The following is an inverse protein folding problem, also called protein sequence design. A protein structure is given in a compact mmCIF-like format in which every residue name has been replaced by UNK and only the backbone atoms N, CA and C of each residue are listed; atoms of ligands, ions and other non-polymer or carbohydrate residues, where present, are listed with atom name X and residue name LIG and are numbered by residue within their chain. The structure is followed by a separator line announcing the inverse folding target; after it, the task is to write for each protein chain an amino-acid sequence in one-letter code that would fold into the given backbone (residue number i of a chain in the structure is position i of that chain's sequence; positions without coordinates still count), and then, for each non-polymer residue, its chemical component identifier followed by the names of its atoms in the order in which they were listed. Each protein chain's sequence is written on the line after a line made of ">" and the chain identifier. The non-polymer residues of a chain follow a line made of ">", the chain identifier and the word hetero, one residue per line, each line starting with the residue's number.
data_IF_150217269691
#
_entry.id   IF_150217269691
#
_cell.length_a   1.000
_cell.length_b   1.000
_cell.length_c   1.000
_cell.angle_alpha   90.00
_cell.angle_beta   90.00
_cell.angle_gamma   90.00
#
_symmetry.space_group_name_H-M   'P 1'
#
loop_
_entity.id
_entity.type
_entity.pdbx_description
1 polymer ?
#
# COMPACT_ATOMS: atom_id res chain seq x y z
N UNK A 1 -48.08 35.02 17.75
CA UNK A 1 -48.57 34.98 19.15
C UNK A 1 -48.95 33.76 18.88
N UNK A 2 -48.66 32.56 19.97
CA UNK A 2 -48.72 30.99 20.19
C UNK A 2 -47.94 30.43 19.72
N UNK A 3 -47.23 29.41 19.75
CA UNK A 3 -47.71 28.97 21.17
C UNK A 3 -46.52 27.46 21.17
N UNK A 4 -45.62 27.96 22.50
CA UNK A 4 -45.43 26.33 23.56
C UNK A 4 -44.87 25.06 23.05
N UNK A 5 -43.55 24.44 23.91
CA UNK A 5 -43.32 23.47 24.18
C UNK A 5 -41.79 23.11 23.41
N UNK A 6 -40.78 22.54 23.49
CA UNK A 6 -40.54 21.60 24.90
C UNK A 6 -39.34 21.95 25.65
N UNK A 7 -38.93 20.99 26.55
CA UNK A 7 -37.74 20.91 27.71
C UNK A 7 -36.41 20.56 27.00
N UNK A 8 -35.13 21.25 27.72
CA UNK A 8 -34.34 20.33 27.76
C UNK A 8 -33.77 19.29 28.76
N UNK A 9 -33.41 18.35 28.52
CA UNK A 9 -32.60 17.64 29.70
C UNK A 9 -31.38 17.59 30.06
N UNK A 10 -30.75 18.14 31.37
CA UNK A 10 -29.37 18.10 31.95
C UNK A 10 -28.95 16.63 32.24
N UNK A 11 -27.84 16.23 31.99
CA UNK A 11 -27.17 14.70 32.11
C UNK A 11 -25.50 15.03 31.09
N UNK A 12 -25.24 15.75 32.51
CA UNK A 12 -23.86 16.34 32.12
C UNK A 12 -23.61 15.13 33.76
N UNK A 13 -22.88 13.79 33.13
CA UNK A 13 -21.96 13.07 33.67
C UNK A 13 -21.06 11.94 32.76
N UNK A 14 -20.54 12.03 33.28
CA UNK A 14 -19.22 11.01 32.83
C UNK A 14 -19.07 10.20 31.83
N UNK A 15 -18.67 10.82 30.81
CA UNK A 15 -17.97 10.03 29.64
C UNK A 15 -16.72 9.51 30.15
N UNK A 16 -16.14 8.48 30.51
CA UNK A 16 -14.72 8.01 30.92
C UNK A 16 -14.08 8.23 29.96
N UNK A 17 -12.94 8.90 29.72
CA UNK A 17 -12.37 9.19 28.73
C UNK A 17 -11.68 7.62 28.01
N UNK A 18 -12.41 7.12 27.22
CA UNK A 18 -12.50 6.05 26.49
C UNK A 18 -10.80 5.70 25.83
N UNK A 19 -10.03 5.72 26.61
CA UNK A 19 -8.48 5.27 26.35
C UNK A 19 -8.93 3.94 25.96
N UNK A 20 -8.24 4.33 24.58
CA UNK A 20 -9.24 2.78 23.77
C UNK A 20 -7.69 1.81 24.28
N UNK A 21 -7.51 1.25 24.85
CA UNK A 21 -6.67 0.05 25.32
C UNK A 21 -5.93 -0.63 24.33
N UNK A 22 -4.96 0.00 23.98
CA UNK A 22 -4.22 -0.40 22.38
C UNK A 22 -4.87 -0.19 21.59
N UNK A 23 -4.22 1.10 21.12
CA UNK A 23 -4.88 0.28 19.27
C UNK A 23 -3.83 -1.17 19.09
N UNK A 24 -4.21 -2.44 18.55
CA UNK A 24 -4.00 -3.56 18.87
C UNK A 24 -3.35 -3.35 17.21
N UNK A 25 -1.63 -3.23 17.69
CA UNK A 25 -1.05 -3.06 16.40
C UNK A 25 -1.48 -4.27 15.06
N UNK A 26 -1.31 -3.90 13.91
CA UNK A 26 -1.19 -4.63 13.42
C UNK A 26 -0.17 -5.68 13.36
N UNK A 27 -0.62 -6.96 13.16
CA UNK A 27 -0.07 -8.06 12.86
C UNK A 27 1.67 -7.80 12.14
N UNK A 28 2.83 -8.55 13.11
CA UNK A 28 4.26 -7.84 12.00
C UNK A 28 4.08 -8.61 10.67
N UNK A 29 3.77 -7.32 9.41
CA UNK A 29 3.80 -8.19 8.30
C UNK A 29 5.10 -7.93 7.81
N UNK A 30 4.90 -9.27 6.91
CA UNK A 30 5.92 -9.61 5.61
C UNK A 30 6.03 -8.99 4.41
N UNK A 31 7.03 -7.58 4.44
CA UNK A 31 6.78 -6.73 3.68
C UNK A 31 7.73 -7.13 2.57
N UNK A 32 7.18 -7.42 1.06
CA UNK A 32 8.08 -7.97 -0.03
C UNK A 32 7.33 -7.23 -1.33
N UNK A 33 8.43 -6.73 -2.29
CA UNK A 33 8.03 -6.44 -3.74
C UNK A 33 8.19 -7.30 -4.40
N UNK A 34 6.47 -7.55 -5.14
CA UNK A 34 5.98 -7.72 -6.47
C UNK A 34 6.69 -7.09 -7.69
N UNK A 35 7.32 -7.03 -8.67
CA UNK A 35 7.31 -6.79 -10.19
C UNK A 35 6.71 -7.25 -11.26
N UNK A 36 5.47 -7.11 -11.18
CA UNK A 36 4.50 -7.25 -12.48
C UNK A 36 4.61 -7.63 -13.85
N UNK A 37 5.19 -6.23 -13.91
CA UNK A 37 5.33 -6.08 -15.52
C UNK A 37 6.97 -5.79 -15.53
N UNK A 38 7.58 -6.27 -16.70
CA UNK A 38 8.66 -5.98 -17.27
C UNK A 38 9.18 -4.46 -17.36
N UNK A 39 10.08 -4.01 -16.79
CA UNK A 39 10.62 -2.73 -16.59
C UNK A 39 11.32 -2.16 -18.06
N UNK A 40 10.31 -0.80 -18.68
CA UNK A 40 10.46 -0.02 -19.72
C UNK A 40 11.79 -0.17 -20.23
N UNK A 41 12.75 0.40 -19.11
CA UNK A 41 13.91 1.01 -19.61
C UNK A 41 15.00 0.35 -18.46
N UNK A 42 16.22 1.55 -18.47
CA UNK A 42 17.07 1.21 -17.83
C UNK A 42 16.85 1.91 -16.28
N UNK A 43 16.30 2.87 -16.63
CA UNK A 43 16.65 3.76 -15.36
C UNK A 43 15.23 3.22 -14.48
N UNK A 44 13.85 3.33 -15.02
CA UNK A 44 13.21 2.24 -14.08
C UNK A 44 13.66 0.78 -13.62
N UNK A 45 14.41 0.24 -14.07
CA UNK A 45 15.09 -1.11 -13.66
C UNK A 45 15.92 -0.55 -12.50
N UNK A 46 16.84 0.53 -12.71
CA UNK A 46 17.52 0.76 -11.69
C UNK A 46 16.70 1.19 -10.59
N UNK A 47 15.44 2.08 -10.55
CA UNK A 47 14.68 2.53 -9.27
C UNK A 47 13.70 1.59 -9.11
N UNK A 48 13.53 0.30 -9.55
CA UNK A 48 12.80 -1.34 -8.81
C UNK A 48 13.80 -1.63 -8.08
N UNK A 49 15.21 -1.89 -8.33
CA UNK A 49 15.94 -2.43 -7.86
C UNK A 49 16.47 -1.72 -6.65
N UNK A 50 16.30 -0.45 -6.39
CA UNK A 50 16.36 0.54 -5.48
C UNK A 50 15.48 0.13 -4.48
N UNK A 51 14.30 0.02 -5.25
CA UNK A 51 13.06 -0.20 -4.38
C UNK A 51 13.07 -1.53 -3.45
N UNK A 52 12.94 -2.21 -4.06
CA UNK A 52 13.38 -3.95 -3.78
C UNK A 52 14.45 -3.89 -2.88
N UNK A 53 15.57 -3.17 -2.51
CA UNK A 53 16.69 -3.63 -1.73
C UNK A 53 16.12 -2.51 -0.39
N UNK A 54 15.21 -1.34 -0.36
CA UNK A 54 14.94 -0.78 0.27
C UNK A 54 13.74 -1.06 1.11
N UNK A 55 12.98 -2.34 0.45
CA UNK A 55 11.86 -3.23 1.35
C UNK A 55 12.21 -4.27 1.87
N UNK A 56 13.53 -4.68 0.82
CA UNK A 56 14.84 -5.43 2.26
C UNK A 56 14.79 -5.23 3.00
N UNK A 57 15.19 -4.20 3.87
CA UNK A 57 15.97 -3.65 4.61
C UNK A 57 14.94 -3.36 5.52
N UNK A 58 13.44 -3.02 4.95
CA UNK A 58 12.34 -2.47 5.97
C UNK A 58 11.16 -4.22 5.96
N UNK A 59 11.92 -5.12 5.63
CA UNK A 59 10.96 -6.42 5.52
C UNK A 59 10.29 -6.78 6.79
N UNK A 60 10.17 -6.31 7.88
CA UNK A 60 9.51 -6.13 8.93
C UNK A 60 9.31 -5.48 9.16
N UNK A 61 7.39 -4.92 9.58
CA UNK A 61 6.76 -3.29 9.72
C UNK A 61 5.52 -3.76 10.37
N UNK A 62 5.33 -2.84 11.75
CA UNK A 62 3.97 -2.43 12.11
C UNK A 62 2.66 -2.17 11.58
N UNK A 63 3.33 -1.44 10.30
CA UNK A 63 2.22 -1.12 9.42
C UNK A 63 2.78 -0.51 8.13
N UNK A 64 2.64 -1.67 7.30
CA UNK A 64 3.65 -1.53 5.82
C UNK A 64 3.32 0.43 4.88
N UNK A 65 1.98 0.73 5.15
CA UNK A 65 1.64 1.51 4.46
C UNK A 65 2.30 2.97 4.86
N UNK A 66 2.97 2.80 6.13
CA UNK A 66 4.12 3.85 6.28
C UNK A 66 5.20 3.78 5.68
N UNK A 67 5.89 3.06 5.02
CA UNK A 67 6.65 2.84 3.66
C UNK A 67 6.21 3.85 2.19
N UNK A 68 4.86 4.13 2.55
CA UNK A 68 4.38 4.93 0.57
C UNK A 68 5.13 6.10 0.31
N UNK A 69 5.28 6.97 1.50
CA UNK A 69 5.96 8.21 1.16
C UNK A 69 7.65 7.87 0.23
N UNK A 70 8.27 6.96 1.07
CA UNK A 70 9.70 6.49 0.57
C UNK A 70 10.01 5.65 -0.55
N UNK A 71 9.03 5.01 -0.98
CA UNK A 71 8.48 4.16 -2.24
C UNK A 71 8.03 5.55 -3.54
N UNK A 72 7.51 6.57 -2.91
CA UNK A 72 6.97 7.56 -4.02
C UNK A 72 8.51 8.66 -4.26
N UNK A 73 9.60 8.68 -3.43
CA UNK A 73 10.43 8.88 -3.44
C UNK A 73 11.39 8.51 -4.37
N UNK A 74 11.39 6.98 -4.20
CA UNK A 74 12.33 6.43 -5.02
C UNK A 74 12.13 6.35 -5.93
N UNK A 75 10.44 6.26 -6.55
CA UNK A 75 10.51 5.86 -8.22
C UNK A 75 10.36 7.51 -8.91
N UNK A 76 9.82 8.71 -7.87
CA UNK A 76 9.90 9.76 -8.79
C UNK A 76 8.69 10.23 -9.24
N UNK A 77 8.66 11.29 -9.62
CA UNK A 77 7.41 11.62 -10.25
C UNK A 77 6.57 11.16 -11.54
N UNK A 78 7.19 9.98 -12.35
CA UNK A 78 7.03 9.85 -13.29
C UNK A 78 5.77 8.39 -13.06
N UNK A 79 5.55 8.46 -11.46
CA UNK A 79 4.76 6.93 -11.41
C UNK A 79 3.36 7.53 -10.00
N UNK A 80 2.48 7.27 -10.09
CA UNK A 80 1.04 7.27 -8.99
C UNK A 80 1.67 6.08 -7.79
N UNK A 81 1.87 6.39 -6.87
CA UNK A 81 1.97 5.37 -6.00
C UNK A 81 0.73 5.79 -5.08
N UNK A 82 -0.29 4.56 -4.79
CA UNK A 82 -1.57 4.65 -4.12
C UNK A 82 -1.25 3.35 -3.14
N UNK A 83 -2.26 4.27 -2.07
CA UNK A 83 -2.33 2.85 -0.77
C UNK A 83 -3.78 2.25 -0.38
N UNK A 84 -3.28 1.03 -0.68
CA UNK A 84 -4.74 0.17 -0.52
C UNK A 84 -4.59 -0.14 1.34
N UNK A 85 -5.60 -0.76 2.01
CA UNK A 85 -5.73 -1.51 3.37
C UNK A 85 -4.25 -1.97 3.78
N UNK A 86 -3.62 -2.84 2.95
CA UNK A 86 -2.34 -4.02 2.99
C UNK A 86 -1.90 -3.99 2.38
N UNK A 87 -1.40 -2.96 0.72
CA UNK A 87 -0.57 -2.51 -0.36
C UNK A 87 -0.27 -1.69 -0.70
N UNK A 88 0.61 -1.49 -1.19
CA UNK A 88 1.07 -0.26 -1.75
C UNK A 88 0.98 -0.30 -2.92
N UNK A 89 0.42 -0.22 -4.45
CA UNK A 89 0.37 0.07 -5.46
C UNK A 89 1.20 0.72 -6.57
N UNK A 90 1.78 0.89 -7.50
CA UNK A 90 2.91 1.48 -8.48
C UNK A 90 2.36 1.40 -9.63
N UNK A 91 1.21 2.31 -10.34
CA UNK A 91 1.66 2.73 -11.49
C UNK A 91 2.07 3.47 -12.39
N UNK A 92 2.88 3.21 -13.49
CA UNK A 92 3.65 4.70 -14.26
C UNK A 92 2.89 5.52 -14.39
N UNK A 93 2.74 6.60 -14.83
CA UNK A 93 1.84 7.68 -14.92
C UNK A 93 2.09 7.36 -16.54
N UNK A 94 0.28 7.79 -17.05
CA UNK A 94 0.41 7.67 -18.72
C UNK A 94 0.73 9.63 -19.17
N UNK A 95 1.68 9.06 -20.14
CA UNK A 95 1.63 10.31 -20.88
C UNK A 95 0.52 10.41 -21.65
N UNK A 96 -0.86 11.96 -21.44
CA UNK A 96 -1.79 11.72 -21.71
C UNK A 96 -2.29 12.42 -23.35
N UNK A 97 -2.36 11.04 -23.94
CA UNK A 97 -3.32 10.93 -25.10
C UNK A 97 -3.54 9.51 -25.29
N UNK A 98 -4.89 8.68 -25.46
CA UNK A 98 -5.31 7.57 -25.93
C UNK A 98 -4.58 6.50 -25.66
N UNK A 99 -3.80 5.96 -24.72
CA UNK A 99 -3.58 5.07 -23.76
C UNK A 99 -4.59 4.25 -23.26
N UNK A 100 -5.00 2.93 -22.67
CA UNK A 100 -5.46 2.45 -22.01
C UNK A 100 -4.94 2.62 -20.72
N UNK A 101 -5.76 2.08 -19.75
CA UNK A 101 -5.51 3.09 -18.16
C UNK A 101 -4.24 2.20 -17.98
N UNK A 102 -3.02 3.24 -17.19
CA UNK A 102 -1.48 2.15 -16.81
C UNK A 102 -1.79 1.62 -16.14
N UNK A 103 -1.72 -0.03 -16.37
CA UNK A 103 -1.08 -1.37 -15.94
C UNK A 103 -0.38 -1.61 -14.59
N UNK A 104 -0.68 -1.84 -13.51
CA UNK A 104 0.52 -1.98 -12.23
C UNK A 104 1.76 -2.08 -12.68
N UNK A 105 2.76 -1.80 -12.43
CA UNK A 105 4.09 -2.04 -12.64
C UNK A 105 4.49 -2.96 -11.64
N UNK A 106 4.12 -2.42 -9.89
CA UNK A 106 4.82 -3.06 -9.01
C UNK A 106 3.66 -2.88 -7.52
N UNK A 107 3.84 -3.83 -6.98
CA UNK A 107 3.16 -3.88 -6.06
C UNK A 107 3.80 -4.50 -4.50
N UNK A 108 4.12 -3.75 -3.58
CA UNK A 108 4.84 -3.60 -2.14
C UNK A 108 3.60 -4.06 -0.82
N UNK A 109 3.66 -5.52 -0.62
CA UNK A 109 3.06 -6.33 0.52
C UNK A 109 3.18 -7.15 1.40
N UNK A 110 2.09 -7.56 2.14
CA UNK A 110 2.03 -8.50 3.09
C UNK A 110 2.24 -10.00 2.61
N UNK A 111 3.60 -10.30 3.17
CA UNK A 111 3.71 -12.16 2.50
C UNK A 111 2.53 -12.79 3.11
N UNK A 112 2.49 -12.29 4.19
CA UNK A 112 2.13 -13.47 5.20
C UNK A 112 0.31 -13.61 4.83
N UNK A 113 -0.52 -12.40 4.11
CA UNK A 113 -1.73 -12.00 3.70
C UNK A 113 -2.23 -12.01 2.29
N UNK A 114 -1.15 -12.28 1.77
CA UNK A 114 -0.88 -12.40 -0.21
C UNK A 114 0.37 -12.59 -0.73
N UNK A 115 0.29 -13.14 -2.30
CA UNK A 115 1.23 -13.89 -3.02
C UNK A 115 0.89 -13.54 -4.31
N UNK A 116 1.30 -12.21 -4.82
CA UNK A 116 1.64 -11.53 -5.78
C UNK A 116 2.86 -12.18 -6.63
N UNK A 117 2.93 -12.48 -7.81
CA UNK A 117 4.18 -12.80 -8.46
C UNK A 117 5.17 -12.12 -9.21
N UNK A 118 6.95 -11.82 -8.66
CA UNK A 118 7.52 -11.28 -10.05
C UNK A 118 7.53 -11.65 -11.55
N UNK A 119 7.26 -10.98 -12.23
CA UNK A 119 7.31 -10.71 -13.87
C UNK A 119 8.67 -11.70 -14.75
N UNK A 120 9.49 -11.83 -13.51
CA UNK A 120 10.71 -12.81 -13.95
C UNK A 120 10.95 -13.83 -12.90
N UNK A 121 9.77 -14.23 -12.18
CA UNK A 121 10.12 -15.34 -11.71
C UNK A 121 9.78 -16.50 -12.47
N UNK A 122 10.44 -17.40 -12.54
CA UNK A 122 10.89 -18.54 -13.51
C UNK A 122 8.92 -19.52 -13.43
N UNK A 123 8.74 -19.53 -14.45
CA UNK A 123 7.35 -20.42 -14.27
C UNK A 123 7.92 -21.76 -13.88
N UNK A 124 7.89 -22.43 -13.15
CA UNK A 124 8.16 -23.85 -12.26
C UNK A 124 6.89 -24.45 -12.82
N UNK A 125 7.31 -24.89 -14.30
CA UNK A 125 6.29 -26.25 -15.67
C UNK A 125 6.44 -27.10 -14.65
N UNK A 126 6.07 -27.83 -13.34
CA UNK A 126 6.06 -29.18 -13.08
C UNK A 126 6.02 -29.92 -14.14
N UNK A 127 6.45 -30.47 -15.16
CA UNK A 127 6.55 -31.56 -15.58
C UNK A 127 6.77 -32.95 -14.79
N UNK A 128 5.63 -33.13 -14.21
CA UNK A 128 5.46 -34.53 -13.61
C UNK A 128 5.47 -35.29 -14.51
N UNK A 129 6.73 -36.36 -14.59
CA UNK A 129 7.15 -37.52 -15.65
C UNK A 129 6.06 -38.89 -14.69
#
# INVERSE_FOLDING_TARGET
>A
MLSCLYHPNPAFMNQPSQSYPNATGFPAQETYLAIEQKPRDKAEKIRLVKLRQYVQSHAHQADLRSLAPSVRELMGPGYQIGCGSSHIWILPLADSASLPAPERLAIVADRLMTAFRDWNEARITIRMQ
#
